data_IF_971542982845
#
_entry.id   IF_971542982845
#
_cell.length_a   1.000
_cell.length_b   1.000
_cell.length_c   1.000
_cell.angle_alpha   90.00
_cell.angle_beta   90.00
_cell.angle_gamma   90.00
#
_symmetry.space_group_name_H-M   'P 1'
#
loop_
_entity.id
_entity.type
_entity.pdbx_description
1 polymer ?
#
# COMPACT_ATOMS: atom_id res chain seq x y z
N UNK A 1 2.48 5.98 -22.26
CA UNK A 1 1.55 6.91 -22.51
C UNK A 1 2.89 8.34 -21.89
N UNK A 2 3.53 9.03 -22.52
CA UNK A 2 4.89 9.87 -22.32
C UNK A 2 4.28 11.18 -21.44
N UNK A 3 4.19 12.06 -20.24
CA UNK A 3 3.52 12.74 -19.80
C UNK A 3 5.03 13.90 -19.31
N UNK A 4 4.40 14.77 -19.48
CA UNK A 4 5.37 15.53 -19.10
C UNK A 4 5.04 16.41 -18.11
N UNK A 5 5.56 15.98 -16.59
CA UNK A 5 4.94 16.62 -15.63
C UNK A 5 5.95 17.25 -14.79
N UNK A 6 5.75 18.38 -13.93
CA UNK A 6 7.10 18.37 -12.96
C UNK A 6 6.91 17.83 -11.87
N UNK A 7 7.41 16.78 -11.57
CA UNK A 7 7.38 15.74 -10.65
C UNK A 7 7.56 16.47 -9.12
N UNK A 8 8.56 17.03 -9.17
CA UNK A 8 8.79 17.75 -7.54
C UNK A 8 7.20 19.04 -7.40
N UNK A 9 6.50 19.45 -8.28
CA UNK A 9 5.41 20.10 -8.20
C UNK A 9 4.21 19.32 -7.72
N UNK A 10 4.26 17.68 -8.57
CA UNK A 10 3.02 16.82 -8.02
C UNK A 10 3.40 16.15 -7.05
N UNK A 11 4.82 15.40 -6.79
CA UNK A 11 5.16 14.85 -5.18
C UNK A 11 5.19 15.86 -4.26
N UNK A 12 4.53 17.02 -4.41
CA UNK A 12 5.18 17.63 -3.43
C UNK A 12 3.28 18.24 -3.28
N UNK A 13 2.59 18.17 -4.40
CA UNK A 13 1.08 19.02 -3.80
C UNK A 13 0.24 17.70 -3.43
N UNK A 14 0.47 16.30 -4.15
CA UNK A 14 0.24 15.30 -3.33
C UNK A 14 0.73 15.07 -2.36
N UNK A 15 2.03 15.20 -1.72
CA UNK A 15 2.33 14.82 -0.71
C UNK A 15 2.08 15.71 0.67
N UNK A 16 1.73 17.06 0.34
CA UNK A 16 0.81 17.50 1.16
C UNK A 16 -0.90 17.90 1.33
N UNK A 17 -1.21 17.28 0.36
CA UNK A 17 -2.54 16.65 0.10
C UNK A 17 -2.82 15.26 1.43
N UNK A 18 -1.88 14.35 1.35
CA UNK A 18 -1.85 13.49 2.38
C UNK A 18 -1.45 13.49 3.31
N UNK A 19 -0.33 14.78 3.80
CA UNK A 19 -0.19 14.98 5.45
C UNK A 19 -1.39 15.62 5.50
N UNK A 20 -2.50 16.71 4.92
CA UNK A 20 -3.50 17.66 5.38
C UNK A 20 -4.38 16.34 5.81
N UNK A 21 -4.95 15.30 4.37
CA UNK A 21 -5.90 14.14 5.34
C UNK A 21 -5.67 13.59 6.30
N UNK A 22 -4.57 13.28 6.60
CA UNK A 22 -3.89 12.33 7.76
C UNK A 22 -3.37 13.26 9.03
N UNK A 23 -3.73 14.61 8.99
CA UNK A 23 -3.42 15.50 10.17
C UNK A 23 -4.46 15.50 11.03
N UNK A 24 -5.57 15.01 10.94
CA UNK A 24 -6.85 14.59 11.93
C UNK A 24 -6.93 13.69 12.80
N UNK A 25 -6.58 13.72 13.62
CA UNK A 25 -6.34 12.59 14.52
C UNK A 25 -7.94 11.62 14.61
N UNK A 26 -7.68 10.81 14.67
CA UNK A 26 -8.90 9.41 14.55
C UNK A 26 -8.52 8.84 15.90
N UNK A 27 -9.44 8.62 16.37
CA UNK A 27 -9.87 8.15 17.86
C UNK A 27 -8.67 7.39 18.53
N UNK A 28 -8.36 6.96 19.77
CA UNK A 28 -8.09 5.66 20.67
C UNK A 28 -6.50 5.60 20.46
N UNK A 29 -6.01 6.11 19.21
CA UNK A 29 -4.43 5.66 19.65
C UNK A 29 -3.57 6.26 20.56
N UNK A 30 -3.14 5.51 21.46
CA UNK A 30 -2.23 5.69 22.59
C UNK A 30 -1.00 6.69 22.39
N UNK A 31 -0.67 7.63 23.13
CA UNK A 31 0.17 8.78 22.89
C UNK A 31 1.03 8.46 22.77
N UNK A 32 1.95 7.56 22.90
CA UNK A 32 3.12 7.07 22.33
C UNK A 32 2.97 6.71 21.17
N UNK A 33 2.10 6.09 20.71
CA UNK A 33 1.65 5.57 19.09
C UNK A 33 1.29 6.70 18.37
N UNK A 34 1.59 7.63 18.52
CA UNK A 34 0.96 8.97 18.14
C UNK A 34 2.40 9.92 17.93
N UNK A 35 3.32 9.74 18.34
CA UNK A 35 4.58 10.09 18.04
C UNK A 35 4.81 9.78 16.65
N UNK A 36 5.02 8.35 16.47
CA UNK A 36 5.79 8.50 15.05
C UNK A 36 4.81 8.90 13.82
N UNK A 37 3.54 8.57 13.76
CA UNK A 37 2.77 8.96 12.42
C UNK A 37 3.08 10.58 12.38
N UNK A 38 3.04 11.04 13.72
CA UNK A 38 3.07 12.64 13.72
C UNK A 38 4.11 12.98 13.09
N UNK A 39 5.85 12.45 13.46
CA UNK A 39 7.11 12.81 12.89
C UNK A 39 6.96 12.45 11.51
N UNK A 40 6.30 11.67 11.16
CA UNK A 40 6.23 11.17 9.85
C UNK A 40 5.63 12.48 8.62
N UNK A 41 4.40 12.39 9.52
CA UNK A 41 3.61 13.48 8.51
C UNK A 41 4.51 14.93 8.53
N UNK A 42 4.64 15.47 9.52
CA UNK A 42 5.67 16.42 9.58
C UNK A 42 6.85 16.49 8.67
N UNK A 43 7.48 15.64 8.49
CA UNK A 43 8.48 15.24 7.42
C UNK A 43 8.21 15.63 6.51
N UNK A 44 6.87 14.84 5.97
CA UNK A 44 6.54 14.41 4.64
C UNK A 44 6.17 16.23 4.74
N UNK A 45 5.69 16.66 5.33
CA UNK A 45 4.65 17.73 4.91
C UNK A 45 5.91 19.11 4.81
N UNK A 46 6.93 18.77 5.32
CA UNK A 46 8.46 19.53 5.15
C UNK A 46 8.50 19.06 3.95
N UNK A 47 8.47 18.17 3.63
CA UNK A 47 9.70 18.07 2.23
C UNK A 47 8.37 18.38 0.88
N UNK A 48 7.84 17.49 1.26
CA UNK A 48 6.46 18.46 0.46
C UNK A 48 6.55 19.91 -0.12
N UNK A 49 6.61 20.47 0.99
CA UNK A 49 6.70 22.17 1.08
C UNK A 49 7.72 22.43 0.09
N UNK A 50 8.89 21.97 0.56
CA UNK A 50 10.28 22.30 0.15
C UNK A 50 10.22 21.48 -1.53
N UNK A 51 9.78 20.52 -2.07
CA UNK A 51 9.30 20.16 -3.58
C UNK A 51 8.19 21.18 -4.02
N UNK A 52 7.60 21.70 -3.40
CA UNK A 52 6.81 22.53 -4.03
C UNK A 52 7.42 23.42 -4.20
N UNK A 53 8.46 24.54 -3.25
CA UNK A 53 8.92 25.39 -3.63
C UNK A 53 10.28 25.22 -4.45
N UNK A 54 10.58 24.63 -4.94
CA UNK A 54 11.92 24.41 -5.34
C UNK A 54 10.97 23.60 -7.00
N UNK A 55 10.01 23.08 -7.25
CA UNK A 55 9.17 23.07 -8.12
C UNK A 55 8.77 24.57 -9.01
N UNK A 56 9.13 25.41 -8.26
CA UNK A 56 8.89 27.18 -9.45
C UNK A 56 10.27 27.67 -9.35
N UNK A 57 11.40 27.25 -8.67
CA UNK A 57 13.12 27.51 -8.58
C UNK A 57 13.78 26.79 -9.24
N UNK A 58 13.66 25.81 -9.32
CA UNK A 58 14.30 24.33 -10.54
C UNK A 58 13.13 23.42 -11.16
N UNK A 59 12.48 23.78 -11.58
CA UNK A 59 11.68 23.00 -12.26
C UNK A 59 12.15 21.67 -12.80
N UNK A 60 12.44 20.11 -11.86
CA UNK A 60 12.95 18.76 -12.72
C UNK A 60 11.40 18.76 -13.51
N UNK A 61 11.73 19.07 -14.72
CA UNK A 61 10.87 18.43 -15.62
C UNK A 61 11.45 17.01 -16.21
N UNK A 62 10.66 15.62 -15.79
CA UNK A 62 11.08 14.52 -16.13
C UNK A 62 10.34 13.53 -17.31
N UNK A 63 10.83 13.37 -18.17
CA UNK A 63 9.02 12.22 -19.52
C UNK A 63 8.61 11.11 -17.81
N UNK A 64 8.04 11.53 -18.15
CA UNK A 64 7.49 9.81 -17.39
C UNK A 64 6.60 8.96 -18.27
N UNK A 65 7.17 7.69 -18.40
CA UNK A 65 6.76 6.61 -18.88
C UNK A 65 5.76 6.14 -17.70
N UNK A 66 4.55 6.36 -18.33
CA UNK A 66 3.39 5.29 -17.47
C UNK A 66 3.93 3.81 -17.87
N UNK A 67 4.56 3.18 -17.84
CA UNK A 67 4.79 1.61 -17.50
C UNK A 67 3.58 0.95 -17.30
N UNK A 68 2.91 -0.37 -18.37
CA UNK A 68 1.75 -0.50 -17.77
C UNK A 68 -0.02 0.10 -18.12
N UNK A 69 -0.66 -0.20 -17.49
CA UNK A 69 -2.48 -0.30 -17.80
C UNK A 69 -2.48 0.46 -16.68
N UNK A 70 -3.05 1.79 -16.62
CA UNK A 70 -3.58 2.79 -16.02
C UNK A 70 -5.01 2.28 -15.13
N UNK A 71 -5.69 1.46 -15.90
CA UNK A 71 -7.03 0.73 -15.57
C UNK A 71 -6.24 -0.30 -14.03
N UNK A 72 -5.30 -0.94 -14.76
CA UNK A 72 -4.64 -2.27 -13.61
C UNK A 72 -4.10 -1.31 -12.59
N UNK A 73 -3.45 -0.58 -12.64
CA UNK A 73 -2.66 0.23 -11.15
C UNK A 73 -4.28 0.81 -10.44
N UNK A 74 -5.22 1.20 -10.53
CA UNK A 74 -6.82 1.73 -10.46
C UNK A 74 -6.90 1.06 -9.87
N UNK A 75 -7.11 -0.31 -9.91
CA UNK A 75 -7.58 -1.92 -9.97
C UNK A 75 -7.27 -1.96 -9.00
N UNK A 76 -5.43 -2.28 -8.69
CA UNK A 76 -4.51 -2.32 -7.82
C UNK A 76 -4.85 -1.68 -6.58
N UNK A 77 -5.19 -0.36 -6.59
CA UNK A 77 -5.25 0.51 -5.79
C UNK A 77 -6.65 0.55 -5.16
N UNK A 78 -7.42 -0.05 -5.84
CA UNK A 78 -8.99 -0.56 -4.86
C UNK A 78 -8.97 -1.88 -4.47
N UNK A 79 -8.03 -2.61 -4.94
CA UNK A 79 -8.74 -4.35 -4.41
C UNK A 79 -7.17 -3.85 -3.20
N UNK A 80 -6.43 -3.10 -2.70
CA UNK A 80 -5.44 -2.73 -1.43
C UNK A 80 -6.70 -2.15 -0.32
N UNK A 81 -6.95 -1.29 -0.99
CA UNK A 81 -8.52 -0.44 0.13
C UNK A 81 -9.44 -1.55 0.29
N UNK A 82 -9.67 -2.43 -0.71
CA UNK A 82 -11.16 -3.86 -0.28
C UNK A 82 -9.81 -4.73 0.93
N UNK A 83 -8.63 -4.61 0.37
CA UNK A 83 -7.75 -5.88 1.74
C UNK A 83 -8.08 -5.18 2.98
N UNK A 84 -7.94 -3.71 3.17
CA UNK A 84 -7.96 -3.19 4.42
C UNK A 84 -8.80 -2.92 5.39
N UNK A 85 -10.33 -3.18 4.31
CA UNK A 85 -10.92 -3.43 4.84
C UNK A 85 -11.52 -4.82 5.43
N UNK A 86 -11.15 -5.70 4.54
CA UNK A 86 -11.57 -7.58 4.76
C UNK A 86 -10.73 -7.67 5.88
N UNK A 87 -9.73 -6.74 6.42
CA UNK A 87 -8.88 -7.23 7.61
C UNK A 87 -9.26 -7.34 8.63
N UNK A 88 -10.67 -6.04 8.82
CA UNK A 88 -10.95 -6.05 10.19
C UNK A 88 -12.51 -6.57 9.77
N UNK A 89 -12.97 -7.70 9.05
CA UNK A 89 -13.79 -8.45 8.98
C UNK A 89 -13.81 -9.71 8.12
N UNK A 90 -12.28 -10.27 8.02
CA UNK A 90 -12.31 -11.57 7.36
C UNK A 90 -11.37 -11.96 8.77
N UNK A 91 -10.09 -11.29 9.45
CA UNK A 91 -9.27 -11.24 9.80
C UNK A 91 -8.01 -10.88 8.86
N UNK A 92 -6.68 -11.02 9.36
CA UNK A 92 -5.48 -10.62 9.05
C UNK A 92 -5.06 -12.05 7.55
N UNK A 93 -5.08 -12.88 8.58
CA UNK A 93 -4.92 -14.23 7.74
C UNK A 93 -5.54 -14.91 6.59
N UNK A 94 -6.77 -14.34 6.68
CA UNK A 94 -7.97 -15.39 5.75
C UNK A 94 -7.67 -13.76 4.23
N UNK A 95 -7.96 -12.84 5.00
CA UNK A 95 -7.97 -11.22 3.91
C UNK A 95 -6.45 -11.15 2.89
N UNK A 96 -5.01 -11.36 3.57
CA UNK A 96 -4.14 -11.47 2.97
C UNK A 96 -3.75 -12.69 1.81
N UNK A 97 -4.09 -13.42 2.75
CA UNK A 97 -4.02 -14.75 1.74
C UNK A 97 -4.98 -14.68 0.53
N UNK A 98 -6.55 -14.17 0.64
CA UNK A 98 -7.24 -14.24 -0.60
C UNK A 98 -6.63 -13.50 -1.42
N UNK A 99 -6.69 -12.06 -0.32
CA UNK A 99 -6.25 -10.99 -1.48
C UNK A 99 -5.51 -11.03 -2.37
N UNK A 100 -3.70 -11.15 -1.34
CA UNK A 100 -2.36 -11.41 -2.36
C UNK A 100 -2.45 -12.61 -3.32
N UNK A 101 -3.25 -13.55 -2.69
CA UNK A 101 -3.26 -15.29 -3.93
C UNK A 101 -3.81 -14.48 -5.47
N UNK A 102 -4.99 -13.68 -4.92
CA UNK A 102 -5.68 -13.16 -6.12
C UNK A 102 -5.27 -12.16 -6.84
N UNK A 103 -4.30 -11.12 -6.38
CA UNK A 103 -3.67 -10.35 -7.15
C UNK A 103 -2.58 -11.09 -7.52
N UNK A 104 -1.23 -11.95 -6.93
CA UNK A 104 -0.88 -12.99 -7.48
C UNK A 104 -0.99 -13.77 -9.10
N UNK A 105 -2.34 -14.27 -8.93
CA UNK A 105 -3.12 -15.03 -10.27
C UNK A 105 -3.82 -13.63 -11.04
N UNK A 106 -4.36 -13.18 -10.88
CA UNK A 106 -4.96 -11.95 -11.62
C UNK A 106 -3.44 -11.29 -12.00
N UNK A 107 -2.61 -10.90 -11.91
CA UNK A 107 -0.92 -10.54 -12.60
C UNK A 107 -0.34 -11.47 -13.42
N UNK A 108 -0.29 -12.94 -13.13
CA UNK A 108 0.01 -13.83 -13.84
C UNK A 108 -1.16 -14.20 -14.78
N UNK A 109 -2.30 -14.16 -14.61
CA UNK A 109 -2.76 -14.44 -15.61
C UNK A 109 -2.98 -13.42 -17.23
N UNK A 110 -2.49 -12.13 -17.04
CA UNK A 110 -2.31 -11.17 -18.02
C UNK A 110 -1.05 -11.50 -18.79
N UNK A 111 0.05 -12.08 -18.15
CA UNK A 111 1.31 -12.05 -18.61
C UNK A 111 1.23 -13.35 -19.52
N UNK A 112 0.21 -14.78 -19.27
CA UNK A 112 0.66 -16.11 -19.10
C UNK A 112 -0.76 -17.08 -18.74
N UNK A 113 -1.30 -17.96 -19.65
CA UNK A 113 -2.13 -18.91 -19.00
C UNK A 113 -1.70 -19.64 -17.91
N UNK A 114 -2.41 -19.41 -16.40
CA UNK A 114 -1.92 -20.15 -15.83
C UNK A 114 -2.76 -21.21 -15.64
N UNK A 115 -2.27 -22.13 -15.66
CA UNK A 115 -2.49 -23.26 -15.65
C UNK A 115 -3.01 -23.90 -13.73
N UNK A 116 -3.66 -25.11 -13.84
CA UNK A 116 -4.38 -25.70 -12.85
C UNK A 116 -2.99 -26.17 -11.37
N UNK A 117 -2.24 -27.01 -11.94
CA UNK A 117 -1.12 -27.17 -10.98
C UNK A 117 -0.15 -26.34 -10.89
N UNK A 118 0.17 -24.94 -11.48
CA UNK A 118 0.64 -23.66 -10.95
C UNK A 118 -0.39 -23.19 -10.00
N UNK A 119 -1.21 -23.05 -10.01
CA UNK A 119 -2.19 -22.41 -8.72
C UNK A 119 -1.98 -22.97 -7.91
N UNK A 120 -1.87 -24.56 -7.80
CA UNK A 120 -1.38 -25.38 -6.59
C UNK A 120 -0.39 -25.54 -5.96
N UNK A 121 0.89 -25.63 -6.92
CA UNK A 121 1.69 -24.76 -6.52
C UNK A 121 1.78 -23.78 -5.39
N UNK A 122 1.40 -22.72 -6.09
CA UNK A 122 1.57 -21.51 -5.35
C UNK A 122 1.01 -21.34 -4.07
N UNK A 123 0.25 -22.28 -3.69
CA UNK A 123 -1.26 -22.15 -3.05
C UNK A 123 -0.15 -22.54 -1.56
N UNK A 124 0.36 -23.75 -1.32
CA UNK A 124 1.18 -23.74 -0.16
C UNK A 124 2.17 -22.55 0.41
N UNK A 125 2.73 -22.16 -0.95
CA UNK A 125 3.82 -20.86 -0.46
C UNK A 125 3.44 -19.42 -0.10
N UNK A 126 2.08 -18.90 -0.77
CA UNK A 126 1.55 -18.28 0.16
C UNK A 126 1.00 -18.51 1.17
N UNK A 127 0.65 -19.96 1.36
CA UNK A 127 0.56 -20.08 3.27
C UNK A 127 1.42 -19.96 3.81
N UNK A 128 2.61 -20.26 3.58
CA UNK A 128 3.99 -20.41 4.36
C UNK A 128 4.34 -18.74 4.86
N UNK A 129 4.35 -18.27 3.96
CA UNK A 129 4.91 -16.58 3.72
C UNK A 129 3.86 -15.83 4.17
N UNK A 130 2.40 -16.03 4.25
CA UNK A 130 1.36 -15.72 5.37
C UNK A 130 1.63 -16.21 6.39
N UNK A 131 1.73 -17.35 6.93
CA UNK A 131 2.13 -17.91 8.37
C UNK A 131 3.35 -17.24 8.93
N UNK A 132 4.11 -16.89 8.13
CA UNK A 132 5.66 -16.21 8.48
C UNK A 132 5.66 -15.18 8.80
N UNK A 133 5.02 -13.97 8.12
CA UNK A 133 4.24 -13.03 8.31
C UNK A 133 3.44 -12.60 9.75
N UNK A 134 2.10 -13.50 10.27
CA UNK A 134 1.63 -14.13 11.36
C UNK A 134 2.34 -14.18 12.42
N UNK A 135 3.17 -14.63 12.06
CA UNK A 135 4.19 -15.62 13.15
C UNK A 135 5.08 -14.05 13.79
N UNK A 136 6.33 -13.72 13.12
CA UNK A 136 6.79 -12.31 12.70
C UNK A 136 5.76 -11.53 13.81
N UNK A 137 4.57 -11.32 13.36
CA UNK A 137 3.76 -9.82 14.01
C UNK A 137 3.56 -10.37 15.22
N UNK A 138 2.83 -11.93 15.76
CA UNK A 138 2.13 -11.96 16.71
C UNK A 138 3.43 -12.27 17.38
N UNK A 139 4.35 -12.82 16.99
CA UNK A 139 5.67 -13.41 18.53
C UNK A 139 6.92 -12.64 18.30
N UNK A 140 7.08 -12.42 17.34
CA UNK A 140 8.62 -11.47 17.13
C UNK A 140 8.30 -9.84 17.80
N UNK A 141 6.99 -9.36 16.65
CA UNK A 141 6.12 -7.62 17.18
C UNK A 141 5.57 -7.40 18.34
N UNK A 142 5.13 -8.72 18.72
CA UNK A 142 4.21 -8.67 19.48
C UNK A 142 3.01 -7.51 19.34
N UNK A 143 2.08 -7.59 17.90
CA UNK A 143 1.69 -7.26 17.66
C UNK A 143 0.10 -7.80 17.47
N UNK A 144 -0.88 -7.20 18.10
CA UNK A 144 -1.89 -7.88 18.41
C UNK A 144 -3.06 -7.63 16.55
N UNK A 145 -3.13 -8.99 15.66
CA UNK A 145 -3.42 -8.63 14.30
C UNK A 145 -4.93 -9.08 14.65
N UNK A 146 -5.86 -8.36 13.80
CA UNK A 146 -7.13 -8.62 14.16
C UNK A 146 -7.15 -10.02 13.66
N UNK A 147 -8.12 -10.97 14.08
CA UNK A 147 -8.68 -12.14 14.36
C UNK A 147 -9.97 -11.97 13.96
N UNK A 148 -10.45 -12.83 12.66
CA UNK A 148 -12.06 -12.71 11.82
C UNK A 148 -12.81 -13.47 12.46
N UNK A 149 -14.05 -13.56 11.63
CA UNK A 149 -14.54 -14.40 11.80
C UNK A 149 -14.60 -16.13 11.62
N UNK A 150 -13.34 -16.06 11.09
CA UNK A 150 -13.43 -17.61 10.84
C UNK A 150 -11.75 -18.26 11.94
N UNK A 151 -11.48 -17.75 12.61
CA UNK A 151 -10.43 -17.69 13.90
C UNK A 151 -9.84 -16.57 14.32
#
# INVERSE_FOLDING_TARGET
MILRVNTDLAAGIFGLLFASLLWFPREEMGRLSLIFPRAILLITAVVSAVLVIKAFTSPAERQILIEGSPKRILLMILVLFAWWYLIGVLGFVTSTFVVFFGIVWYLASIEQRVSFNRILAWLPVAAIIVGLFYFAFTDILQVSLPEGLFF
#
